data_IF_911364287844
#
_entry.id   IF_911364287844
#
_cell.length_a   1.000
_cell.length_b   1.000
_cell.length_c   1.000
_cell.angle_alpha   90.00
_cell.angle_beta   90.00
_cell.angle_gamma   90.00
#
_symmetry.space_group_name_H-M   'P 1'
#
loop_
_entity.id
_entity.type
_entity.pdbx_description
1 polymer ?
#
# COMPACT_ATOMS: atom_id res chain seq x y z
N UNK A 1 18.79 -2.74 3.95
CA UNK A 1 17.30 -3.65 3.56
C UNK A 1 16.24 -2.71 3.36
N UNK A 2 15.76 -2.78 2.38
CA UNK A 2 13.90 -2.34 2.30
C UNK A 2 12.96 -3.23 2.06
N UNK A 3 11.89 -2.96 3.30
CA UNK A 3 10.18 -2.88 3.34
C UNK A 3 9.50 -2.40 2.19
N UNK A 4 9.07 -3.03 2.12
CA UNK A 4 7.56 -2.75 1.34
C UNK A 4 6.19 -3.47 1.63
N UNK A 5 5.05 -2.44 1.18
CA UNK A 5 3.47 -2.79 2.05
C UNK A 5 2.97 -2.13 0.90
N UNK A 6 2.02 -2.70 0.23
CA UNK A 6 1.09 -2.70 -0.16
C UNK A 6 -0.02 -2.31 0.35
N UNK A 7 -1.40 -1.59 -0.54
CA UNK A 7 -2.67 -1.51 -0.05
C UNK A 7 -2.97 -1.76 1.43
N UNK A 8 -2.06 -0.47 2.27
CA UNK A 8 -2.53 -0.15 3.93
C UNK A 8 -3.93 0.08 4.02
N UNK A 9 -4.51 0.56 2.76
CA UNK A 9 -5.92 0.57 3.19
C UNK A 9 -6.30 1.65 4.38
N UNK A 10 -5.89 2.50 4.97
CA UNK A 10 -5.72 3.25 6.22
C UNK A 10 -6.03 2.47 7.29
N UNK A 11 -5.53 1.30 7.49
CA UNK A 11 -5.44 0.02 8.81
C UNK A 11 -4.40 0.51 9.67
N UNK A 12 -4.65 1.28 10.60
CA UNK A 12 -3.69 1.31 11.85
C UNK A 12 -3.28 0.27 12.69
N UNK A 13 -4.20 -0.77 12.82
CA UNK A 13 -3.55 -1.91 13.46
C UNK A 13 -2.69 -3.02 12.69
N UNK A 14 -2.54 -2.89 10.75
CA UNK A 14 -2.08 -3.56 10.32
C UNK A 14 -0.50 -2.47 10.19
N UNK A 15 -0.57 -1.48 10.05
CA UNK A 15 0.69 -0.62 10.14
C UNK A 15 1.34 -1.05 11.78
N UNK A 16 0.58 -0.91 12.76
CA UNK A 16 1.64 -1.03 13.91
C UNK A 16 2.17 -2.28 13.90
N UNK A 17 1.18 -3.65 13.55
CA UNK A 17 1.76 -5.00 13.52
C UNK A 17 2.71 -5.25 12.81
N UNK A 18 2.84 -4.30 11.41
CA UNK A 18 4.40 -4.33 10.35
C UNK A 18 5.66 -3.45 11.06
N UNK A 19 5.03 -2.62 11.46
CA UNK A 19 6.06 -2.13 12.52
C UNK A 19 6.83 -2.73 13.53
N UNK A 20 6.31 -3.35 14.06
CA UNK A 20 6.78 -4.25 14.84
C UNK A 20 7.80 -5.44 14.88
N UNK A 21 7.01 -6.03 13.66
CA UNK A 21 7.68 -6.72 12.91
C UNK A 21 9.31 -6.45 12.22
N UNK A 22 9.24 -5.27 11.73
CA UNK A 22 10.23 -4.38 10.80
C UNK A 22 11.20 -4.47 12.23
N UNK A 23 11.04 -3.71 13.24
CA UNK A 23 11.67 -3.98 14.48
C UNK A 23 11.99 -5.07 14.81
N UNK A 24 11.32 -6.03 15.12
CA UNK A 24 12.28 -7.46 15.09
C UNK A 24 13.11 -8.01 14.41
N UNK A 25 13.29 -7.73 13.23
CA UNK A 25 14.10 -8.08 11.92
C UNK A 25 15.39 -7.14 11.95
N UNK A 26 15.07 -5.57 12.07
CA UNK A 26 16.13 -4.78 12.59
C UNK A 26 17.19 -5.30 13.51
N UNK A 27 16.34 -5.81 14.96
CA UNK A 27 17.15 -6.56 15.86
C UNK A 27 18.01 -7.61 15.17
N UNK A 28 17.40 -8.75 14.77
CA UNK A 28 18.14 -9.47 14.62
C UNK A 28 19.29 -9.31 13.30
N UNK A 29 18.55 -8.25 12.40
CA UNK A 29 19.88 -8.21 11.35
C UNK A 29 21.11 -7.28 11.66
N UNK A 30 20.65 -6.33 12.74
CA UNK A 30 21.45 -5.29 13.23
C UNK A 30 22.87 -6.46 13.97
N UNK A 31 22.85 -7.52 14.53
CA UNK A 31 24.22 -8.46 14.81
C UNK A 31 25.08 -8.66 14.09
N UNK A 32 24.09 -8.85 12.22
CA UNK A 32 24.94 -9.04 11.13
C UNK A 32 25.03 -8.00 10.51
N UNK A 33 25.45 -6.79 11.12
CA UNK A 33 25.90 -5.52 10.18
C UNK A 33 24.94 -5.05 9.13
N UNK A 34 23.72 -5.77 9.25
CA UNK A 34 22.53 -5.41 7.70
C UNK A 34 21.73 -4.33 8.95
N UNK A 35 20.73 -2.89 8.52
CA UNK A 35 19.56 -2.27 8.64
C UNK A 35 18.83 -2.56 7.98
N UNK A 36 17.87 -1.94 8.43
CA UNK A 36 16.25 -1.44 7.32
C UNK A 36 16.21 0.02 6.93
N UNK A 37 16.46 0.82 6.09
CA UNK A 37 17.06 1.79 5.66
C UNK A 37 15.54 2.57 5.05
N UNK A 38 14.46 1.94 4.99
CA UNK A 38 13.54 2.21 3.90
C UNK A 38 12.32 1.17 4.35
N UNK A 39 11.18 1.84 4.84
CA UNK A 39 10.01 1.26 4.45
C UNK A 39 9.53 1.90 3.74
N UNK A 40 9.18 1.32 2.33
CA UNK A 40 7.98 1.79 1.45
C UNK A 40 6.27 1.49 1.58
N UNK A 41 5.67 2.24 1.91
CA UNK A 41 4.49 2.35 1.77
C UNK A 41 3.56 2.87 0.80
N UNK A 42 3.05 1.75 -0.06
CA UNK A 42 2.27 2.07 -1.58
C UNK A 42 0.37 1.54 -1.41
N UNK A 43 0.03 2.66 -1.59
CA UNK A 43 -1.24 2.83 -1.29
C UNK A 43 -1.28 2.77 -0.09
N UNK A 44 -1.77 3.80 0.53
CA UNK A 44 -2.23 4.58 1.69
C UNK A 44 -3.48 4.56 2.55
N UNK A 45 -4.18 5.10 1.85
CA UNK A 45 -5.26 4.91 2.29
C UNK A 45 -6.65 4.13 1.41
N UNK A 46 -7.83 3.90 2.14
CA UNK A 46 -8.92 3.34 1.47
C UNK A 46 -9.75 2.79 2.61
N UNK A 47 -9.98 1.34 3.04
CA UNK A 47 -11.33 1.28 3.29
C UNK A 47 -11.36 0.63 5.10
N UNK A 48 -10.16 1.36 5.59
CA UNK A 48 -10.05 1.45 7.08
C UNK A 48 -10.38 2.25 7.41
N UNK A 49 -11.28 2.46 8.86
CA UNK A 49 -11.33 3.45 9.82
C UNK A 49 -10.26 4.23 10.77
N UNK A 50 -9.22 4.42 10.07
CA UNK A 50 -7.88 4.77 10.96
C UNK A 50 -6.94 6.12 9.89
N UNK A 51 -8.19 6.61 8.76
CA UNK A 51 -6.94 7.60 8.07
C UNK A 51 -6.22 8.71 9.08
N UNK A 52 -6.41 9.41 10.07
CA UNK A 52 -5.75 10.77 10.38
C UNK A 52 -4.97 10.32 11.33
N UNK A 53 -4.77 8.94 12.15
CA UNK A 53 -3.54 8.06 12.91
C UNK A 53 -2.51 7.56 11.81
N UNK A 54 -3.29 6.87 11.18
CA UNK A 54 -2.19 6.43 9.69
C UNK A 54 -1.25 7.92 9.13
N UNK A 55 -2.27 8.37 9.06
CA UNK A 55 -1.62 10.09 8.31
C UNK A 55 -0.34 10.50 9.47
N UNK A 56 -0.53 10.13 10.35
CA UNK A 56 0.20 11.27 11.08
C UNK A 56 1.25 10.20 11.78
N UNK A 57 1.05 8.91 11.53
CA UNK A 57 2.63 8.03 11.78
C UNK A 57 3.21 7.50 11.33
N UNK A 58 2.94 7.84 9.43
CA UNK A 58 3.48 7.95 8.35
C UNK A 58 4.45 9.60 8.38
N UNK A 59 3.51 10.93 8.54
CA UNK A 59 4.40 12.16 8.28
C UNK A 59 5.33 12.39 9.08
N UNK A 60 5.01 11.58 10.71
CA UNK A 60 6.27 11.49 11.68
C UNK A 60 7.83 10.72 11.49
N UNK A 61 7.39 9.79 10.76
CA UNK A 61 8.46 9.11 10.37
C UNK A 61 9.44 9.27 9.86
N UNK A 62 10.93 9.02 9.69
CA UNK A 62 11.77 9.21 8.95
C UNK A 62 12.04 8.19 8.22
N UNK A 63 11.74 6.97 8.07
CA UNK A 63 11.74 5.73 8.06
C UNK A 63 11.08 5.20 6.98
N UNK A 64 9.91 5.94 7.00
CA UNK A 64 8.57 5.12 6.01
C UNK A 64 8.48 6.53 4.92
N UNK A 65 8.66 6.09 3.46
CA UNK A 65 8.86 6.86 2.68
C UNK A 65 6.47 6.06 1.39
N UNK A 66 5.97 7.15 2.38
CA UNK A 66 4.86 7.08 1.54
C UNK A 66 4.47 6.78 -0.47
N UNK A 67 4.12 6.27 -0.95
CA UNK A 67 3.86 6.01 -2.93
C UNK A 67 2.36 6.08 -2.37
N UNK A 68 1.44 7.09 -3.16
CA UNK A 68 0.21 7.02 -3.37
C UNK A 68 -0.52 6.05 -4.44
N UNK A 69 -1.00 5.15 -3.96
CA UNK A 69 -2.23 4.31 -4.75
C UNK A 69 -3.39 4.71 -5.39
N UNK A 70 -4.24 4.18 -5.67
CA UNK A 70 -5.24 4.25 -6.49
C UNK A 70 -6.82 5.00 -5.58
N UNK A 71 -7.00 4.30 -4.42
CA UNK A 71 -7.51 5.18 -3.47
C UNK A 71 -7.26 6.57 -3.25
N UNK A 72 -5.95 6.90 -3.11
CA UNK A 72 -5.10 8.12 -3.09
C UNK A 72 -5.29 9.41 -4.16
N UNK A 73 -4.97 8.72 -4.85
CA UNK A 73 -5.58 9.43 -6.60
C UNK A 73 -6.93 9.71 -6.26
N UNK A 74 -8.28 9.37 -5.64
CA UNK A 74 -9.28 9.53 -5.64
C UNK A 74 -9.13 10.85 -4.93
N UNK A 75 -8.89 10.51 -3.15
CA UNK A 75 -9.11 11.29 -2.51
C UNK A 75 -8.71 12.79 -2.84
N UNK A 76 -7.58 12.87 -3.32
CA UNK A 76 -6.79 14.05 -4.18
C UNK A 76 -7.74 14.29 -4.59
N UNK A 77 -8.71 14.20 -6.19
CA UNK A 77 -9.42 14.50 -7.40
C UNK A 77 -10.71 14.87 -5.96
N UNK A 78 -11.17 14.15 -5.39
CA UNK A 78 -12.46 14.35 -4.50
C UNK A 78 -12.54 15.01 -4.20
N UNK A 79 -11.29 16.46 -3.76
CA UNK A 79 -11.14 17.56 -3.00
C UNK A 79 -11.52 18.94 -4.03
N UNK A 80 -11.31 18.53 -5.33
CA UNK A 80 -11.35 19.24 -6.83
C UNK A 80 -12.81 19.41 -7.23
N UNK A 81 -13.23 18.38 -7.34
CA UNK A 81 -14.62 18.03 -7.72
C UNK A 81 -15.93 18.75 -7.20
N UNK A 82 -16.81 19.66 -7.96
CA UNK A 82 -18.26 20.59 -7.35
C UNK A 82 -18.85 18.83 -6.95
N UNK A 83 -20.39 19.44 -6.69
CA UNK A 83 -21.13 18.75 -5.70
C UNK A 83 -21.74 17.70 -7.22
N UNK A 84 -21.99 18.49 -8.06
CA UNK A 84 -22.48 17.53 -9.42
C UNK A 84 -21.83 16.41 -9.54
N UNK A 85 -20.41 16.34 -9.43
CA UNK A 85 -19.26 15.94 -10.23
C UNK A 85 -19.57 14.81 -8.99
N UNK A 86 -19.18 15.48 -7.80
CA UNK A 86 -19.48 14.30 -6.72
C UNK A 86 -20.41 13.18 -6.56
N UNK A 87 -21.74 13.67 -6.84
CA UNK A 87 -22.49 13.29 -7.25
C UNK A 87 -22.50 11.63 -8.39
N UNK A 88 -22.59 12.41 -9.74
CA UNK A 88 -21.80 11.97 -10.91
C UNK A 88 -20.95 10.34 -10.39
N UNK A 89 -19.75 10.45 -9.21
CA UNK A 89 -19.08 9.83 -8.82
C UNK A 89 -20.28 8.75 -7.91
N UNK A 90 -20.65 9.38 -7.00
CA UNK A 90 -21.30 8.33 -5.86
C UNK A 90 -22.53 7.26 -7.12
N UNK A 91 -22.67 8.03 -8.04
CA UNK A 91 -23.37 6.38 -9.02
C UNK A 91 -22.70 5.42 -9.89
N UNK A 92 -21.47 5.66 -10.26
CA UNK A 92 -20.20 5.29 -10.56
C UNK A 92 -19.75 4.19 -9.26
N UNK A 93 -19.41 4.64 -8.55
CA UNK A 93 -18.87 3.55 -7.42
C UNK A 93 -19.93 2.62 -6.61
N UNK A 94 -19.70 2.03 -5.61
CA UNK A 94 -19.93 0.83 -5.03
C UNK A 94 -20.18 2.08 -3.72
N UNK A 95 -21.66 1.69 -3.38
CA UNK A 95 -22.22 2.64 -2.26
C UNK A 95 -21.23 2.41 -0.89
N UNK A 96 -20.28 1.55 -0.66
CA UNK A 96 -19.27 1.51 0.78
C UNK A 96 -17.83 2.00 0.31
N UNK A 97 -17.60 2.27 -0.68
CA UNK A 97 -16.80 2.58 -1.66
C UNK A 97 -16.66 3.75 -1.68
N UNK A 98 -17.70 4.55 -1.82
CA UNK A 98 -17.63 6.25 -1.95
C UNK A 98 -17.98 6.82 -0.52
N UNK A 99 -18.83 5.90 0.41
CA UNK A 99 -18.45 6.41 1.86
C UNK A 99 -17.88 6.66 2.16
N UNK A 100 -16.46 5.65 2.11
CA UNK A 100 -15.37 5.68 2.26
C UNK A 100 -14.02 6.60 1.55
N UNK A 101 -14.47 7.01 1.03
CA UNK A 101 -13.69 8.29 0.07
C UNK A 101 -14.14 9.63 1.12
N UNK A 102 -16.19 9.77 1.27
CA UNK A 102 -16.04 10.97 2.17
C UNK A 102 -15.69 11.00 3.71
N UNK A 103 -15.82 9.43 3.83
CA UNK A 103 -15.00 9.49 5.64
C UNK A 103 -13.49 9.77 5.90
N UNK A 104 -12.59 9.13 4.77
CA UNK A 104 -11.30 9.58 4.65
C UNK A 104 -10.96 10.98 4.24
N UNK A 105 -11.73 11.97 3.66
CA UNK A 105 -11.67 12.64 3.47
C UNK A 105 -11.96 13.55 4.60
N UNK A 106 -13.17 13.24 5.30
CA UNK A 106 -13.63 14.55 6.08
C UNK A 106 -12.55 14.25 7.29
N UNK A 107 -12.00 12.83 7.96
CA UNK A 107 -10.91 12.56 9.00
C UNK A 107 -9.65 12.98 8.97
N UNK A 108 -9.00 12.97 7.71
CA UNK A 108 -8.10 13.53 6.84
C UNK A 108 -8.06 14.62 7.50
N UNK A 109 -8.96 15.66 7.51
CA UNK A 109 -9.09 17.67 8.03
C UNK A 109 -7.92 17.83 6.83
N UNK A 110 -7.93 19.28 6.71
CA UNK A 110 -7.29 19.75 6.32
C UNK A 110 -5.63 19.48 5.94
N UNK A 111 -5.30 19.29 6.84
CA UNK A 111 -3.78 18.83 6.94
C UNK A 111 -3.17 17.67 6.48
N UNK A 112 -4.14 16.74 6.59
CA UNK A 112 -3.96 15.64 5.98
C UNK A 112 -4.10 15.96 4.68
N UNK A 113 -5.22 16.10 4.21
CA UNK A 113 -5.36 16.32 2.86
C UNK A 113 -4.53 17.23 1.93
N UNK A 114 -3.60 18.09 2.64
CA UNK A 114 -2.58 18.83 1.93
C UNK A 114 -1.26 17.84 1.98
N UNK A 115 -1.18 17.28 2.94
CA UNK A 115 0.02 16.60 3.46
C UNK A 115 -0.31 15.90 1.97
N UNK A 116 -1.37 14.55 1.65
CA UNK A 116 -1.39 13.93 0.40
C UNK A 116 -1.04 14.85 -0.57
N UNK A 117 -1.79 15.79 -1.04
CA UNK A 117 -1.65 16.64 -2.06
C UNK A 117 0.44 16.71 -2.50
N UNK A 118 0.55 17.21 -1.09
CA UNK A 118 1.97 17.92 -1.59
C UNK A 118 3.20 17.06 -1.11
N UNK A 119 3.24 16.09 0.03
CA UNK A 119 3.98 15.25 0.04
C UNK A 119 3.97 14.03 -0.39
N UNK A 120 2.93 13.43 -0.56
CA UNK A 120 2.98 12.09 -1.00
C UNK A 120 3.14 11.68 -2.48
N UNK A 121 3.94 11.34 -3.30
CA UNK A 121 4.85 11.08 -4.29
C UNK A 121 3.96 9.95 -5.16
N UNK A 122 3.43 9.87 -6.42
CA UNK A 122 2.96 8.63 -6.54
C UNK A 122 4.04 7.78 -7.75
N UNK A 123 4.90 8.26 -7.68
CA UNK A 123 6.13 7.27 -8.32
C UNK A 123 7.50 7.80 -7.74
N UNK A 124 8.37 7.05 -7.16
CA UNK A 124 9.68 7.16 -6.23
C UNK A 124 10.62 6.63 -6.98
N UNK A 125 11.85 6.89 -6.74
CA UNK A 125 12.81 6.61 -7.31
C UNK A 125 14.83 6.79 -6.77
N UNK A 126 14.88 5.64 -5.61
CA UNK A 126 15.81 5.96 -4.90
C UNK A 126 16.95 4.35 -5.27
N UNK A 127 18.16 5.17 -4.53
CA UNK A 127 19.69 4.47 -4.52
C UNK A 127 20.12 4.00 -3.70
N UNK A 128 20.07 2.65 -3.22
CA UNK A 128 20.52 2.57 -2.16
C UNK A 128 21.99 1.31 -2.42
N UNK A 129 23.48 2.24 -2.12
CA UNK A 129 24.29 1.68 -2.78
C UNK A 129 24.09 1.88 -4.41
N UNK A 130 24.57 0.83 -4.80
CA UNK A 130 24.24 0.03 -6.25
C UNK A 130 23.44 -0.21 -6.83
N UNK A 131 22.49 -0.08 -5.92
CA UNK A 131 21.02 -0.64 -6.42
C UNK A 131 20.00 0.47 -6.61
N UNK A 132 19.61 0.08 -7.88
CA UNK A 132 18.27 1.41 -8.23
C UNK A 132 17.07 0.43 -8.13
N UNK A 133 16.35 1.37 -7.11
CA UNK A 133 14.68 0.82 -6.99
C UNK A 133 14.31 1.66 -7.17
N UNK A 134 12.53 1.42 -7.88
CA UNK A 134 11.63 2.31 -8.19
C UNK A 134 10.17 1.77 -7.75
N UNK A 135 9.50 2.52 -7.02
CA UNK A 135 8.72 2.29 -7.29
C UNK A 135 7.19 2.97 -7.35
N UNK A 136 6.05 2.45 -7.52
CA UNK A 136 5.22 2.73 -7.90
C UNK A 136 3.53 1.86 -7.67
N UNK A 137 2.37 2.31 -7.34
CA UNK A 137 0.97 1.65 -6.96
C UNK A 137 0.41 1.10 -8.85
N UNK A 138 0.88 1.82 -9.74
CA UNK A 138 0.61 1.03 -11.23
C UNK A 138 2.24 0.67 -11.88
N UNK A 139 1.78 -0.14 -13.06
CA UNK A 139 2.35 -0.30 -14.18
C UNK A 139 2.78 0.81 -15.23
N UNK A 140 3.27 1.50 -16.04
CA UNK A 140 3.92 2.21 -17.07
C UNK A 140 2.15 2.21 -18.00
N UNK A 141 1.51 1.28 -17.94
CA UNK A 141 0.59 1.30 -18.46
C UNK A 141 -0.78 1.80 -17.72
N UNK A 142 -0.95 2.02 -16.41
CA UNK A 142 -1.61 2.53 -15.32
C UNK A 142 -2.53 1.21 -14.66
N UNK A 143 -2.18 -0.04 -14.95
CA UNK A 143 -2.75 -1.29 -14.58
C UNK A 143 -2.31 -1.28 -13.14
N UNK A 144 -3.24 -2.53 -12.49
CA UNK A 144 -2.61 -2.67 -11.31
C UNK A 144 -1.88 -4.24 -11.41
N UNK A 145 -0.63 -4.56 -10.43
CA UNK A 145 -0.01 -5.45 -10.84
C UNK A 145 -0.31 -7.00 -10.78
N UNK A 146 -0.32 -8.05 -11.63
CA UNK A 146 -1.04 -9.09 -11.92
C UNK A 146 -0.52 -10.18 -12.00
N UNK A 147 0.01 -11.07 -10.93
CA UNK A 147 1.01 -12.50 -10.79
C UNK A 147 0.48 -13.19 -11.99
N UNK A 148 -0.34 -13.46 -12.61
CA UNK A 148 -0.66 -14.09 -14.04
C UNK A 148 0.11 -13.87 -15.08
N UNK A 149 -0.03 -12.30 -15.58
CA UNK A 149 1.13 -11.88 -16.25
C UNK A 149 2.62 -12.35 -16.08
N UNK A 150 3.26 -12.84 -17.64
CA UNK A 150 4.48 -13.10 -18.14
C UNK A 150 5.70 -12.73 -17.69
N UNK A 151 6.71 -13.50 -17.25
CA UNK A 151 8.02 -12.61 -16.87
C UNK A 151 8.49 -11.54 -18.35
N UNK A 152 8.01 -11.85 -19.44
CA UNK A 152 7.98 -10.57 -20.39
C UNK A 152 7.98 -9.71 -20.43
N UNK A 153 5.98 -10.09 -20.14
CA UNK A 153 5.20 -8.54 -19.59
C UNK A 153 5.83 -7.69 -18.44
N UNK A 154 6.52 -8.26 -17.94
CA UNK A 154 7.41 -7.65 -16.32
C UNK A 154 8.93 -7.42 -16.89
N UNK A 155 9.69 -7.85 -17.50
CA UNK A 155 10.63 -7.42 -18.22
C UNK A 155 10.65 -6.04 -19.16
N UNK A 156 9.70 -6.16 -19.54
CA UNK A 156 8.84 -4.60 -20.26
C UNK A 156 8.62 -3.50 -19.38
N UNK A 157 8.15 -3.67 -18.17
CA UNK A 157 7.06 -2.89 -17.21
C UNK A 157 8.88 -2.43 -16.52
N UNK A 158 9.95 -3.24 -16.06
CA UNK A 158 11.14 -2.65 -15.40
C UNK A 158 12.40 -2.19 -16.75
N UNK A 159 11.82 -2.21 -17.92
CA UNK A 159 12.76 -1.56 -18.75
C UNK A 159 12.48 0.02 -19.07
N UNK A 160 11.09 0.06 -19.05
CA UNK A 160 10.56 1.35 -19.10
C UNK A 160 10.44 2.55 -18.43
N UNK A 161 10.65 1.69 -16.86
CA UNK A 161 10.83 2.62 -15.70
C UNK A 161 12.18 2.45 -15.16
N UNK A 162 13.07 3.71 -16.01
CA UNK A 162 14.15 3.97 -15.45
C UNK A 162 15.62 3.01 -15.13
N UNK A 163 15.54 2.04 -15.87
CA UNK A 163 16.19 0.38 -15.67
C UNK A 163 16.61 0.21 -13.92
N UNK A 164 15.50 0.46 -13.43
CA UNK A 164 15.56 -0.51 -12.12
C UNK A 164 15.97 -1.55 -11.69
N UNK A 165 16.94 -1.98 -11.02
CA UNK A 165 17.45 -3.19 -10.31
C UNK A 165 16.15 -4.02 -9.51
N UNK A 166 15.23 -2.83 -8.76
CA UNK A 166 14.49 -3.93 -8.15
C UNK A 166 13.26 -2.76 -8.36
N UNK A 167 12.00 -3.14 -9.14
CA UNK A 167 10.64 -2.33 -9.34
C UNK A 167 9.42 -2.80 -8.31
N UNK A 168 9.20 -2.20 -7.40
CA UNK A 168 8.12 -2.49 -6.48
C UNK A 168 7.03 -1.51 -6.63
N UNK A 169 5.92 -2.50 -6.89
CA UNK A 169 4.34 -2.39 -7.88
C UNK A 169 3.07 -2.69 -6.57
N UNK A 170 2.27 -1.55 -6.72
CA UNK A 170 0.77 -2.05 -5.71
C UNK A 170 0.38 -3.33 -6.40
N UNK A 171 -0.56 -4.08 -5.82
CA UNK A 171 -1.23 -5.08 -6.38
C UNK A 171 -1.70 -5.61 -5.12
N UNK A 172 -2.71 -6.83 -5.41
CA UNK A 172 -3.53 -7.69 -4.29
C UNK A 172 -2.43 -8.81 -3.95
N UNK A 173 -2.78 -9.66 -4.78
CA UNK A 173 -1.87 -10.53 -5.13
C UNK A 173 -0.08 -10.69 -4.81
N UNK A 174 0.29 -10.92 -3.58
CA UNK A 174 2.30 -11.07 -3.78
C UNK A 174 3.24 -11.88 -4.76
N UNK A 175 3.90 -11.37 -5.13
CA UNK A 175 4.78 -11.86 -6.51
C UNK A 175 5.93 -11.46 -6.29
N UNK A 176 7.21 -12.14 -6.75
CA UNK A 176 8.26 -12.43 -7.23
C UNK A 176 8.45 -12.11 -8.59
N UNK A 177 8.93 -11.39 -9.68
CA UNK A 177 9.47 -12.18 -11.02
C UNK A 177 10.61 -11.10 -10.90
N UNK A 178 11.17 -12.67 -11.46
CA UNK A 178 12.67 -12.22 -11.92
C UNK A 178 12.64 -12.42 -13.43
N UNK A 179 13.41 -11.10 -13.85
CA UNK A 179 13.55 -10.76 -15.59
C UNK A 179 14.88 -10.56 -16.00
N UNK A 180 14.96 -9.91 -16.70
CA UNK A 180 16.62 -9.98 -17.38
C UNK A 180 16.78 -8.80 -16.80
N UNK A 181 16.43 -7.70 -16.67
CA UNK A 181 16.39 -6.52 -16.32
C UNK A 181 16.39 -6.53 -14.65
N UNK A 182 16.16 -6.98 -14.22
CA UNK A 182 15.72 -6.95 -12.53
C UNK A 182 14.55 -7.96 -12.20
N UNK A 183 14.12 -7.39 -10.95
CA UNK A 183 12.99 -8.53 -9.82
C UNK A 183 11.98 -6.99 -10.50
N UNK A 184 10.91 -7.58 -10.83
CA UNK A 184 9.26 -7.11 -9.94
C UNK A 184 9.04 -7.58 -9.04
N UNK A 185 8.30 -6.65 -7.81
CA UNK A 185 8.14 -7.20 -6.67
C UNK A 185 6.60 -6.45 -6.42
N UNK A 186 5.87 -7.40 -6.15
CA UNK A 186 4.38 -7.13 -5.59
C UNK A 186 4.15 -7.50 -4.49
N UNK A 187 4.59 -6.51 -2.85
CA UNK A 187 4.72 -6.78 -1.61
C UNK A 187 3.21 -7.76 -1.20
N UNK A 188 2.02 -7.78 -2.02
CA UNK A 188 0.88 -7.76 -1.92
C UNK A 188 0.05 -6.77 -0.81
N UNK A 189 -1.28 -7.10 -0.49
CA UNK A 189 -2.07 -6.11 0.88
C UNK A 189 -1.70 -6.72 2.04
N UNK A 190 -1.20 -5.10 2.66
CA UNK A 190 -0.75 -5.09 3.86
C UNK A 190 -2.30 -4.52 5.03
N UNK A 191 -3.28 -4.20 4.33
CA UNK A 191 -4.28 -3.45 5.28
C UNK A 191 -5.55 -4.85 5.47
N UNK A 192 -5.65 -5.41 4.49
CA UNK A 192 -6.94 -6.25 4.89
C UNK A 192 -6.22 -8.13 4.15
N UNK A 193 -7.04 -8.82 4.47
CA UNK A 193 -6.69 -10.24 4.14
C UNK A 193 -6.76 -9.96 2.61
N UNK A 194 -6.01 -10.94 1.80
CA UNK A 194 -6.52 -11.21 0.34
C UNK A 194 -7.73 -12.34 0.19
N UNK A 195 -7.40 -13.44 1.17
CA UNK A 195 -8.94 -14.42 0.80
C UNK A 195 -9.05 -14.79 2.19
N UNK A 196 -10.14 -15.72 2.67
CA UNK A 196 -10.24 -15.67 3.85
C UNK A 196 -9.77 -16.67 4.33
N UNK A 197 -8.49 -17.57 3.81
CA UNK A 197 -7.19 -18.16 3.88
C UNK A 197 -5.71 -17.55 4.39
N UNK A 198 -5.98 -16.30 3.55
CA UNK A 198 -4.55 -15.21 3.21
C UNK A 198 -4.23 -14.53 4.28
N UNK A 199 -3.19 -14.51 5.01
CA UNK A 199 -2.81 -13.07 5.63
C UNK A 199 -2.39 -12.06 4.94
N UNK A 200 -2.27 -10.95 5.51
CA UNK A 200 -1.75 -9.94 5.05
C UNK A 200 0.22 -9.77 5.01
N UNK A 201 0.24 -9.40 3.88
CA UNK A 201 1.90 -9.51 3.48
C UNK A 201 2.64 -8.14 3.42
N UNK A 202 3.65 -8.54 3.65
CA UNK A 202 4.94 -7.32 3.07
C UNK A 202 5.85 -8.02 1.96
N UNK A 203 7.36 -7.25 1.46
CA UNK A 203 8.09 -7.91 1.09
C UNK A 203 9.08 -7.41 1.92
N UNK A 204 10.58 -8.36 2.06
CA UNK A 204 11.73 -7.55 2.79
C UNK A 204 12.91 -7.59 1.36
N UNK A 205 13.54 -6.83 1.43
CA UNK A 205 14.66 -6.49 0.11
C UNK A 205 15.99 -6.14 0.39
N UNK A 206 16.66 -7.49 0.45
CA UNK A 206 18.46 -7.15 0.56
C UNK A 206 18.55 -6.49 -0.75
N UNK A 207 18.73 -5.00 -0.76
CA UNK A 207 19.66 -4.38 -1.75
C UNK A 207 21.01 -4.92 -2.25
N UNK A 208 21.71 -5.06 -1.14
CA UNK A 208 23.29 -5.67 -1.68
C UNK A 208 23.52 -6.78 -3.10
N UNK A 209 22.56 -7.88 -2.51
CA UNK A 209 22.44 -9.23 -3.35
C UNK A 209 21.20 -8.94 -4.32
N UNK A 210 20.34 -8.22 -3.86
CA UNK A 210 18.71 -8.15 -4.86
C UNK A 210 17.97 -9.29 -4.37
N UNK A 211 18.30 -10.27 -3.04
CA UNK A 211 17.65 -10.95 -2.23
C UNK A 211 16.16 -10.64 -1.91
N UNK A 212 15.03 -10.94 -2.46
CA UNK A 212 13.51 -11.03 -2.23
C UNK A 212 12.80 -11.96 -1.47
N UNK A 213 12.03 -11.87 -0.49
CA UNK A 213 10.91 -12.38 -0.19
C UNK A 213 9.75 -12.20 0.66
N UNK A 214 8.61 -12.39 0.62
CA UNK A 214 7.66 -11.90 0.80
C UNK A 214 7.39 -12.79 2.73
N UNK A 215 7.22 -11.74 3.82
CA UNK A 215 6.47 -11.84 4.84
C UNK A 215 5.24 -12.17 4.98
N UNK A 216 4.43 -13.11 5.74
CA UNK A 216 2.89 -13.01 6.22
C UNK A 216 2.88 -12.87 7.87
N UNK A 217 1.61 -11.94 8.26
CA UNK A 217 1.57 -11.28 9.31
C UNK A 217 -0.14 -11.50 9.46
N UNK A 218 0.05 -10.98 10.65
CA UNK A 218 -1.40 -11.00 11.26
C UNK A 218 -1.67 -9.81 12.20
N UNK A 219 -2.73 -9.16 12.36
CA UNK A 219 -3.07 -8.07 13.40
C UNK A 219 -4.35 -8.09 13.70
N UNK A 220 -5.01 -7.62 15.10
CA UNK A 220 -5.85 -8.38 15.81
C UNK A 220 -7.30 -7.34 14.38
N UNK A 221 -7.74 -8.10 13.76
CA UNK A 221 -8.87 -8.02 12.85
C UNK A 221 -10.27 -7.34 13.76
N UNK A 222 -10.61 -7.91 14.84
CA UNK A 222 -11.47 -7.38 15.86
C UNK A 222 -11.30 -6.15 15.88
N UNK A 223 -10.56 -5.45 16.59
CA UNK A 223 -9.99 -3.96 16.89
C UNK A 223 -10.43 -3.21 15.35
N UNK A 224 -10.27 -3.46 14.48
CA UNK A 224 -10.64 -3.13 13.11
C UNK A 224 -12.19 -3.07 12.97
N UNK A 225 -12.77 -4.06 12.85
CA UNK A 225 -14.26 -4.34 13.12
C UNK A 225 -14.33 -3.86 13.34
N UNK A 226 -14.24 -3.26 15.14
CA UNK A 226 -15.39 -2.73 16.28
C UNK A 226 -15.11 -1.55 16.14
N UNK A 227 -13.77 -0.91 15.22
CA UNK A 227 -13.80 0.54 15.22
C UNK A 227 -14.37 0.96 13.72
N UNK A 228 -15.06 -0.18 12.78
CA UNK A 228 -15.89 0.01 11.37
C UNK A 228 -17.44 0.44 12.35
N UNK A 229 -17.77 -0.62 13.26
CA UNK A 229 -19.15 -0.76 14.00
C UNK A 229 -19.09 0.89 14.49
N UNK A 230 -17.87 1.47 15.18
CA UNK A 230 -18.03 2.50 16.06
C UNK A 230 -18.38 3.91 15.45
N UNK A 231 -17.99 3.83 14.36
CA UNK A 231 -18.03 4.81 13.29
C UNK A 231 -19.53 4.77 11.83
N UNK A 232 -19.85 3.59 12.69
CA UNK A 232 -21.29 2.97 12.13
C UNK A 232 -21.18 3.17 10.25
N UNK A 233 -19.64 2.65 9.66
CA UNK A 233 -19.24 2.01 8.84
C UNK A 233 -20.27 1.01 7.58
N UNK A 234 -20.13 0.87 6.59
CA UNK A 234 -20.83 0.14 5.54
C UNK A 234 -20.60 -1.16 5.99
N UNK A 235 -20.96 -2.44 6.49
CA UNK A 235 -21.00 -3.29 7.16
C UNK A 235 -20.12 -4.69 5.82
N UNK A 236 -20.14 -4.16 4.57
CA UNK A 236 -19.51 -4.30 3.48
C UNK A 236 -17.77 -4.54 3.92
N UNK A 237 -17.23 -2.96 4.20
CA UNK A 237 -16.03 -3.18 5.18
C UNK A 237 -15.68 -4.22 6.12
N UNK A 238 -16.39 -4.62 6.89
CA UNK A 238 -16.37 -5.83 7.59
C UNK A 238 -15.84 -7.10 6.70
N UNK A 239 -16.51 -6.99 5.14
CA UNK A 239 -16.40 -8.23 4.59
C UNK A 239 -15.32 -8.29 3.57
N UNK A 240 -14.72 -7.19 3.51
CA UNK A 240 -13.32 -6.77 2.94
C UNK A 240 -12.34 -6.98 3.59
N UNK A 241 -12.48 -6.63 5.08
CA UNK A 241 -11.53 -6.91 5.71
C UNK A 241 -10.74 -8.36 6.16
N UNK A 242 -11.93 -9.03 6.17
CA UNK A 242 -11.75 -10.72 6.12
C UNK A 242 -11.74 -11.15 5.32
N UNK A 243 -11.82 -10.95 4.06
CA UNK A 243 -11.87 -11.39 2.37
C UNK A 243 -11.65 -10.61 1.45
N UNK A 244 -10.94 -9.37 1.57
CA UNK A 244 -9.92 -9.04 0.47
C UNK A 244 -11.07 -8.35 -0.36
N UNK A 245 -12.20 -8.75 -0.46
CA UNK A 245 -13.23 -8.26 -1.50
C UNK A 245 -14.74 -8.12 -1.01
N UNK A 246 -15.26 -7.08 -1.20
CA UNK A 246 -17.03 -6.81 -0.94
C UNK A 246 -17.55 -7.96 -1.20
N UNK A 247 -18.80 -8.24 -0.79
CA UNK A 247 -19.54 -10.05 -1.28
C UNK A 247 -20.51 -9.47 -2.29
N UNK A 248 -20.44 -8.60 -2.84
CA UNK A 248 -20.90 -8.22 -4.18
C UNK A 248 -20.65 -6.92 -4.77
N UNK A 249 -20.37 -6.74 -6.51
CA UNK A 249 -20.27 -5.65 -6.89
C UNK A 249 -21.25 -4.58 -7.40
#
# INVERSE_FOLDING_TARGET
MIIAASNLNGNMEALAELLSRVENLREKYREEGRDVQRIYIVGIFGYMPYPKEVYKAIKNSDLITPVGGYFDRMLIKFGELSEEEREAIKNDLPEYEYKMLEFNWEMLGHEGRKWLRNEVEFHVVEKFGDTRVSVSYFDPTGEEADHWKSEEYYDKVIEEFERADIKIIGGKEPFIKVTQHGKVVCPGNAGVRNSREDDPTFAVIDTRNLDVWIEEFSFDFKLVEDRIKEYELPEALVHVLYHGKSPHP
#
